data_IF_512480010379
#
_entry.id   IF_512480010379
#
_cell.length_a   1.000
_cell.length_b   1.000
_cell.length_c   1.000
_cell.angle_alpha   90.00
_cell.angle_beta   90.00
_cell.angle_gamma   90.00
#
_symmetry.space_group_name_H-M   'P 1'
#
loop_
_entity.id
_entity.type
_entity.pdbx_description
1 polymer ?
#
# COMPACT_ATOMS: atom_id res chain seq x y z
N UNK A 1 7.13 23.59 -3.74
CA UNK A 1 7.35 22.17 -3.15
C UNK A 1 6.58 21.41 -2.58
N UNK A 2 6.65 20.96 -2.92
CA UNK A 2 5.25 20.11 -1.96
C UNK A 2 5.99 19.36 -0.37
N UNK A 3 5.15 20.07 0.43
CA UNK A 3 5.48 19.52 1.93
C UNK A 3 5.41 17.92 2.22
N UNK A 4 4.87 16.98 0.99
CA UNK A 4 5.17 15.63 0.93
C UNK A 4 6.45 15.07 0.66
N UNK A 5 7.14 16.09 -0.07
CA UNK A 5 8.31 15.53 -0.36
C UNK A 5 9.63 16.36 -0.10
N UNK A 6 9.42 17.56 0.58
CA UNK A 6 10.88 17.99 1.49
C UNK A 6 11.52 17.07 2.10
N UNK A 7 13.14 16.36 2.12
CA UNK A 7 13.34 15.57 3.49
C UNK A 7 13.97 16.39 4.51
N UNK A 8 13.32 17.79 4.80
CA UNK A 8 13.36 18.50 5.97
C UNK A 8 12.01 18.22 6.98
N UNK A 9 10.96 17.89 5.97
CA UNK A 9 9.50 18.32 6.77
C UNK A 9 9.67 17.03 7.90
N UNK A 10 8.85 17.40 9.16
CA UNK A 10 8.85 16.30 10.54
C UNK A 10 8.59 15.16 9.54
N UNK A 11 8.13 14.04 10.21
CA UNK A 11 7.60 12.50 10.00
C UNK A 11 6.31 13.06 8.73
N UNK A 12 6.11 12.49 7.99
CA UNK A 12 5.25 13.54 7.08
C UNK A 12 3.99 13.41 7.68
N UNK A 13 3.51 12.44 8.27
CA UNK A 13 2.12 11.78 9.27
C UNK A 13 2.58 11.22 10.90
N UNK A 14 2.15 11.53 11.66
CA UNK A 14 2.25 11.08 13.18
C UNK A 14 0.84 10.34 13.20
N UNK A 15 1.23 9.12 12.00
CA UNK A 15 0.25 7.80 11.92
C UNK A 15 1.03 6.49 11.92
N UNK A 16 0.94 6.01 13.12
CA UNK A 16 1.46 4.96 13.19
C UNK A 16 1.46 3.92 12.05
N UNK A 17 2.25 3.06 11.68
CA UNK A 17 2.57 2.46 10.35
C UNK A 17 0.93 1.21 10.52
N UNK A 18 1.33 0.65 11.60
CA UNK A 18 0.00 -0.75 11.89
C UNK A 18 -1.28 0.27 11.75
N UNK A 19 -1.40 1.21 11.84
CA UNK A 19 -2.71 1.82 11.62
C UNK A 19 -3.28 2.50 10.20
N UNK A 20 -2.35 2.01 8.67
CA UNK A 20 -2.27 2.30 7.64
C UNK A 20 -3.40 0.82 7.18
N UNK A 21 -4.56 1.47 6.65
CA UNK A 21 -5.28 0.77 6.12
C UNK A 21 -5.45 0.83 4.56
N UNK A 22 -6.08 -0.14 3.17
CA UNK A 22 -6.07 -0.15 2.33
C UNK A 22 -7.55 -0.83 1.72
N UNK A 23 -8.60 -0.36 1.35
CA UNK A 23 -9.66 -0.90 0.65
C UNK A 23 -9.78 -1.17 -0.55
N UNK A 24 -9.97 -2.16 -1.10
CA UNK A 24 -9.89 -2.82 -2.88
C UNK A 24 -10.77 -3.95 -3.03
N UNK A 25 -11.24 -2.92 -4.12
CA UNK A 25 -12.20 -3.97 -4.95
C UNK A 25 -11.59 -5.39 -5.15
N UNK A 26 -12.72 -6.55 -4.67
CA UNK A 26 -12.04 -7.69 -4.53
C UNK A 26 -11.85 -8.67 -5.99
N UNK A 27 -11.85 -8.12 -6.75
CA UNK A 27 -11.65 -8.25 -8.30
C UNK A 27 -10.01 -7.98 -8.46
N UNK A 28 -9.83 -6.59 -8.15
CA UNK A 28 -8.58 -6.36 -8.34
C UNK A 28 -7.54 -6.85 -8.05
N UNK A 29 -7.12 -7.89 -8.20
CA UNK A 29 -6.08 -8.81 -8.04
C UNK A 29 -5.18 -8.13 -8.41
N UNK A 30 -4.63 -7.15 -8.96
CA UNK A 30 -3.23 -6.27 -9.80
C UNK A 30 -2.81 -5.38 -8.40
N UNK A 31 -3.70 -4.65 -7.65
CA UNK A 31 -3.25 -3.88 -6.56
C UNK A 31 -3.54 -5.01 -5.54
N UNK A 32 -4.27 -5.96 -4.93
CA UNK A 32 -3.98 -6.75 -4.12
C UNK A 32 -3.06 -7.31 -3.65
N UNK A 33 -2.06 -7.97 -4.65
CA UNK A 33 -0.63 -8.02 -5.12
C UNK A 33 0.62 -6.94 -4.97
N UNK A 34 0.09 -6.17 -5.11
CA UNK A 34 0.46 -4.68 -4.67
C UNK A 34 1.16 -4.44 -3.50
N UNK A 35 0.00 -4.08 -3.00
CA UNK A 35 -0.23 -3.87 -1.82
C UNK A 35 0.42 -5.31 -0.74
N UNK A 36 -0.12 -6.07 -0.59
CA UNK A 36 0.97 -7.67 -0.38
C UNK A 36 2.32 -7.36 -0.06
N UNK A 37 2.60 -7.11 -1.35
CA UNK A 37 4.07 -6.41 -1.60
C UNK A 37 4.99 -5.77 -0.53
N UNK A 38 4.22 -4.50 -0.77
CA UNK A 38 4.51 -3.01 0.05
C UNK A 38 4.20 -3.91 1.80
N UNK A 39 4.26 -4.95 2.28
CA UNK A 39 3.93 -5.37 3.56
C UNK A 39 2.60 -5.04 4.15
N UNK A 40 1.65 -5.41 3.26
CA UNK A 40 -0.23 -5.22 4.00
C UNK A 40 -0.25 -6.80 3.69
N UNK A 41 -1.47 -6.70 4.38
CA UNK A 41 -2.15 -8.57 4.55
C UNK A 41 -3.72 -8.25 4.80
N UNK A 42 -4.18 -9.10 4.04
CA UNK A 42 -6.00 -9.26 4.06
C UNK A 42 -6.29 -9.46 5.30
N UNK A 43 -7.05 -8.51 6.00
CA UNK A 43 -7.48 -9.20 7.06
C UNK A 43 -9.30 -8.92 7.07
N UNK A 44 -10.06 -8.84 6.13
CA UNK A 44 -11.31 -8.86 6.40
C UNK A 44 -11.94 -8.91 4.50
N UNK A 45 -12.80 -9.36 4.28
CA UNK A 45 -13.42 -9.61 3.02
C UNK A 45 -14.91 -9.05 3.53
N UNK A 46 -15.49 -7.98 2.56
CA UNK A 46 -16.45 -7.53 2.82
C UNK A 46 -17.41 -7.52 1.34
N UNK A 47 -18.30 -8.64 1.73
CA UNK A 47 -18.83 -8.92 0.30
C UNK A 47 -19.46 -8.50 0.02
N UNK A 48 -21.14 -7.19 0.83
CA UNK A 48 -21.77 -6.34 0.46
C UNK A 48 -21.29 -5.32 -0.40
N UNK A 49 -19.82 -4.95 -0.28
CA UNK A 49 -18.99 -3.88 -1.10
C UNK A 49 -18.61 -4.70 -2.44
N UNK A 50 -17.88 -5.69 -2.40
CA UNK A 50 -17.06 -6.38 -3.37
C UNK A 50 -15.89 -5.83 -3.15
N UNK A 51 -15.44 -5.76 -1.90
CA UNK A 51 -13.89 -5.13 -1.34
C UNK A 51 -13.25 -6.51 -0.65
N UNK A 52 -11.85 -5.98 -0.39
CA UNK A 52 -11.17 -6.35 0.64
C UNK A 52 -10.29 -5.49 1.34
N UNK A 53 -10.36 -5.42 2.80
CA UNK A 53 -9.54 -4.76 3.71
C UNK A 53 -8.45 -5.30 3.80
N UNK A 54 -7.54 -4.78 3.62
CA UNK A 54 -5.60 -4.67 4.17
C UNK A 54 -5.19 -3.35 4.90
N UNK A 55 -4.28 -4.27 5.95
CA UNK A 55 -3.88 -3.61 7.38
C UNK A 55 -2.05 -3.97 6.62
N UNK A 56 -1.10 -2.35 7.08
CA UNK A 56 0.31 -2.88 7.17
C UNK A 56 0.23 -3.61 8.40
N UNK A 57 1.44 -4.56 7.98
CA UNK A 57 1.45 -5.27 9.31
C UNK A 57 3.35 -5.41 9.39
N UNK A 58 3.98 -4.71 8.09
CA UNK A 58 5.85 -4.85 7.73
C UNK A 58 5.67 -6.13 7.41
N UNK A 59 5.55 -7.22 7.16
CA UNK A 59 5.49 -9.00 6.87
C UNK A 59 6.65 -9.08 5.54
N UNK A 60 6.90 -8.32 4.94
CA UNK A 60 7.29 -8.16 3.94
C UNK A 60 9.38 -8.29 4.17
N UNK A 61 9.73 -9.82 4.12
CA UNK A 61 11.22 -9.98 4.87
C UNK A 61 12.24 -8.72 3.36
N UNK A 62 11.49 -8.36 2.45
CA UNK A 62 12.60 -7.63 1.78
C UNK A 62 11.56 -6.56 1.01
N UNK A 63 11.80 -5.11 2.35
CA UNK A 63 10.98 -4.13 1.99
C UNK A 63 11.39 -3.52 0.46
N UNK A 64 9.84 -3.45 -0.37
CA UNK A 64 10.29 -2.47 -1.17
C UNK A 64 10.50 -0.93 -1.39
N UNK A 65 11.22 -0.26 -1.92
CA UNK A 65 12.17 0.95 -1.29
C UNK A 65 11.86 1.80 -2.69
N UNK A 66 12.17 1.17 -3.86
CA UNK A 66 11.98 1.43 -5.22
C UNK A 66 11.27 0.58 -5.94
N UNK A 67 10.70 0.59 -7.40
CA UNK A 67 10.61 0.34 -8.56
C UNK A 67 11.03 0.82 -9.84
N UNK A 68 11.37 -0.19 -10.87
CA UNK A 68 11.69 0.49 -12.15
C UNK A 68 10.92 1.15 -13.14
N UNK A 69 11.56 1.85 -13.64
CA UNK A 69 10.07 3.30 -14.81
C UNK A 69 10.67 1.97 -15.76
N UNK A 70 9.17 0.94 -15.89
CA UNK A 70 9.09 0.55 -17.79
C UNK A 70 8.80 1.37 -18.37
N UNK A 71 9.73 1.47 -20.06
CA UNK A 71 8.38 2.22 -20.68
C UNK A 71 7.46 1.52 -21.36
N UNK A 72 6.45 1.63 -21.26
CA UNK A 72 4.77 0.90 -22.04
C UNK A 72 5.29 0.90 -23.36
N UNK A 73 5.96 0.35 -24.21
CA UNK A 73 5.35 0.30 -25.78
C UNK A 73 4.10 -0.34 -26.09
N UNK A 74 3.47 0.35 -26.82
CA UNK A 74 2.28 0.21 -27.18
C UNK A 74 2.32 -0.41 -28.29
#
# INVERSE_FOLDING_TARGET
>A
MSYATDPSSPSPLPVRSEKLVARIGDKNEPSIRLFEKLGFSVTKRVAVFEEVELRYTGTNSTPWIAGTITKLTM
#
